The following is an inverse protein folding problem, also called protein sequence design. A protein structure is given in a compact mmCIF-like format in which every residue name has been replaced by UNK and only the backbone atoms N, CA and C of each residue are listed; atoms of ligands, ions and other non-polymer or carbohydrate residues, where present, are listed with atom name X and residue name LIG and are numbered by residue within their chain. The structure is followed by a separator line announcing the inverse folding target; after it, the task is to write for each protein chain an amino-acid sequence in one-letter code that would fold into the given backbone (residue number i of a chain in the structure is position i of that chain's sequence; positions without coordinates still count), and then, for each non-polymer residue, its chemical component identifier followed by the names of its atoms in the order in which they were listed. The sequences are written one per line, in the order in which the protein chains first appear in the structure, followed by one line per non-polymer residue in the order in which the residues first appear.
data_IF_503856093893
#
_entry.id   IF_503856093893
#
_cell.length_a   1.000
_cell.length_b   1.000
_cell.length_c   1.000
_cell.angle_alpha   90.00
_cell.angle_beta   90.00
_cell.angle_gamma   90.00
#
_symmetry.space_group_name_H-M   'P 1'
#
loop_
_entity.id
_entity.type
_entity.pdbx_description
1 polymer ?
#
# COMPACT_ATOMS: atom_id res chain seq x y z
N UNK A 1 41.12 -10.96 17.33
CA UNK A 1 39.82 -11.85 19.36
C UNK A 1 38.90 -12.34 18.12
N UNK A 2 39.39 -13.90 17.63
CA UNK A 2 38.49 -15.15 17.44
C UNK A 2 37.67 -15.42 18.48
N UNK A 3 36.69 -14.85 18.27
CA UNK A 3 35.31 -15.29 19.01
C UNK A 3 34.90 -16.52 18.48
N UNK A 4 34.97 -17.63 19.10
CA UNK A 4 34.37 -18.75 19.29
C UNK A 4 32.93 -18.46 18.96
N UNK A 5 33.05 -19.01 17.55
CA UNK A 5 31.27 -19.19 17.07
C UNK A 5 30.31 -20.68 17.86
N UNK A 6 30.66 -21.00 18.72
CA UNK A 6 29.89 -22.13 19.73
C UNK A 6 29.93 -21.12 21.26
N UNK A 7 28.57 -20.44 20.64
CA UNK A 7 27.99 -20.01 22.05
C UNK A 7 27.29 -21.41 22.60
N UNK A 8 27.32 -21.49 24.64
CA UNK A 8 27.50 -22.58 24.78
C UNK A 8 25.33 -23.03 24.88
N UNK A 9 25.07 -22.96 23.50
CA UNK A 9 23.69 -23.83 23.19
C UNK A 9 23.27 -24.83 22.07
N UNK A 10 24.72 -24.86 21.45
CA UNK A 10 24.33 -25.80 20.16
C UNK A 10 23.60 -25.82 19.06
N UNK A 11 22.76 -24.53 19.30
CA UNK A 11 22.03 -23.96 17.95
C UNK A 11 22.82 -23.40 17.32
N UNK A 12 23.22 -23.98 16.20
CA UNK A 12 23.82 -23.27 15.26
C UNK A 12 22.67 -23.44 14.36
N UNK A 13 22.10 -22.01 14.03
CA UNK A 13 20.98 -21.95 13.33
C UNK A 13 21.59 -21.82 11.77
N UNK A 14 21.05 -22.46 11.12
CA UNK A 14 21.08 -22.64 9.54
C UNK A 14 21.09 -21.54 8.98
N UNK A 15 22.21 -20.68 9.18
CA UNK A 15 21.97 -18.85 8.28
C UNK A 15 22.53 -19.26 6.70
N UNK A 16 21.09 -20.27 5.65
CA UNK A 16 21.02 -19.79 4.31
C UNK A 16 19.77 -19.50 4.30
N UNK A 17 19.76 -17.71 3.77
CA UNK A 17 18.42 -17.13 3.68
C UNK A 17 18.62 -18.27 2.08
N UNK A 18 17.67 -18.77 2.19
CA UNK A 18 16.94 -19.98 0.81
C UNK A 18 16.35 -18.79 0.24
N UNK A 19 17.24 -18.24 -0.93
CA UNK A 19 17.22 -17.06 -1.85
C UNK A 19 15.98 -17.58 -2.49
N UNK A 20 14.91 -17.09 -2.21
CA UNK A 20 13.90 -17.39 -3.60
C UNK A 20 13.82 -16.67 -5.26
N UNK A 21 14.12 -17.74 -6.03
CA UNK A 21 14.26 -17.28 -7.67
C UNK A 21 12.84 -16.87 -7.80
N UNK A 22 13.18 -15.50 -8.73
CA UNK A 22 12.43 -15.09 -9.36
C UNK A 22 12.56 -14.62 -10.73
N UNK A 23 11.39 -15.30 -11.66
CA UNK A 23 11.97 -14.96 -13.25
C UNK A 23 11.33 -13.83 -13.77
N UNK A 24 12.46 -13.08 -14.53
CA UNK A 24 11.85 -11.73 -15.32
C UNK A 24 11.14 -11.73 -16.00
N UNK A 25 9.91 -10.70 -16.11
CA UNK A 25 8.81 -10.56 -17.05
C UNK A 25 9.26 -10.12 -18.04
N UNK A 26 8.52 -11.43 -19.05
CA UNK A 26 9.04 -11.39 -20.71
C UNK A 26 8.88 -9.64 -21.49
N UNK A 27 8.04 -9.36 -20.78
CA UNK A 27 7.61 -7.20 -21.23
C UNK A 27 9.20 -6.43 -21.07
N UNK A 28 10.02 -7.05 -20.01
CA UNK A 28 11.07 -6.21 -20.02
C UNK A 28 12.08 -6.56 -20.91
N UNK A 29 12.72 -5.40 -21.56
CA UNK A 29 13.97 -5.47 -22.18
C UNK A 29 14.77 -6.62 -21.43
N UNK A 30 15.94 -6.74 -22.48
CA UNK A 30 16.95 -7.89 -21.85
C UNK A 30 17.85 -6.68 -20.73
N UNK A 31 18.13 -5.31 -21.05
CA UNK A 31 18.35 -4.74 -19.66
C UNK A 31 17.66 -4.48 -18.80
N UNK A 32 16.92 -4.31 -18.84
CA UNK A 32 16.09 -4.45 -17.59
C UNK A 32 15.30 -5.28 -17.13
N UNK A 33 15.83 -6.33 -17.79
CA UNK A 33 15.77 -8.02 -16.98
C UNK A 33 16.72 -8.02 -16.31
N UNK A 34 18.40 -7.39 -16.68
CA UNK A 34 19.37 -7.31 -15.55
C UNK A 34 19.10 -6.63 -14.29
N UNK A 35 18.91 -5.53 -14.70
CA UNK A 35 18.39 -4.75 -13.86
C UNK A 35 16.99 -5.25 -12.73
N UNK A 36 16.49 -5.80 -12.93
CA UNK A 36 14.95 -6.44 -11.94
C UNK A 36 15.71 -7.55 -11.69
N UNK A 37 16.75 -8.52 -11.98
CA UNK A 37 17.46 -9.59 -11.30
C UNK A 37 18.58 -8.79 -10.16
N UNK A 38 19.35 -7.92 -10.66
CA UNK A 38 19.86 -7.41 -9.54
C UNK A 38 18.81 -6.94 -8.65
N UNK A 39 17.71 -6.16 -8.53
CA UNK A 39 16.86 -5.83 -8.07
C UNK A 39 16.20 -7.13 -6.86
N UNK A 40 16.21 -7.95 -7.59
CA UNK A 40 15.50 -9.22 -7.16
C UNK A 40 16.62 -9.98 -5.63
N UNK A 41 17.96 -9.58 -6.47
CA UNK A 41 18.71 -9.92 -5.33
C UNK A 41 18.93 -8.95 -3.94
N UNK A 42 18.87 -7.40 -4.26
CA UNK A 42 18.65 -6.33 -3.27
C UNK A 42 17.56 -7.27 -2.41
N UNK A 43 16.69 -6.84 -2.58
CA UNK A 43 15.46 -7.09 -2.06
C UNK A 43 15.59 -8.46 -0.87
N UNK A 44 16.06 -9.26 -1.15
CA UNK A 44 16.50 -10.24 -0.52
C UNK A 44 17.88 -10.31 0.60
N UNK A 45 18.54 -9.55 0.01
CA UNK A 45 19.61 -8.85 1.37
C UNK A 45 19.09 -9.22 2.40
N UNK A 46 19.84 -9.46 4.00
CA UNK A 46 19.38 -9.34 5.21
C UNK A 46 19.10 -7.61 5.48
N UNK A 47 17.97 -7.63 6.46
CA UNK A 47 17.67 -6.32 6.92
C UNK A 47 17.27 -5.18 5.98
N UNK A 48 16.78 -6.25 4.39
CA UNK A 48 16.12 -5.13 3.78
C UNK A 48 14.93 -5.62 3.50
N UNK A 49 14.40 -5.54 2.31
CA UNK A 49 13.11 -5.65 2.19
C UNK A 49 12.20 -6.53 2.16
N UNK A 50 12.77 -7.48 2.18
CA UNK A 50 12.09 -9.11 2.32
C UNK A 50 12.13 -9.17 3.54
N UNK A 51 12.95 -8.95 4.62
CA UNK A 51 12.36 -8.84 6.18
C UNK A 51 11.25 -8.36 6.89
N UNK A 52 10.74 -7.42 6.02
CA UNK A 52 9.35 -7.17 6.07
C UNK A 52 8.27 -7.48 5.68
N UNK A 53 8.70 -7.58 4.43
CA UNK A 53 8.01 -7.58 2.78
C UNK A 53 7.74 -8.88 2.91
N UNK A 54 8.12 -9.84 3.48
CA UNK A 54 8.51 -11.03 3.04
C UNK A 54 8.95 -11.61 1.64
N UNK A 55 9.18 -12.59 1.32
CA UNK A 55 9.80 -13.24 0.16
C UNK A 55 8.69 -13.34 -0.91
N UNK A 56 7.67 -13.44 -0.42
CA UNK A 56 5.98 -13.04 -1.26
C UNK A 56 5.56 -11.53 -1.41
N UNK A 57 6.01 -10.50 -0.76
CA UNK A 57 5.52 -9.31 -0.78
C UNK A 57 4.51 -8.82 -0.33
N UNK A 58 3.65 -9.65 0.45
CA UNK A 58 2.85 -9.47 0.74
C UNK A 58 2.61 -8.97 2.33
N UNK A 59 3.86 -8.71 3.12
CA UNK A 59 3.81 -8.37 4.81
C UNK A 59 3.05 -10.10 5.13
N UNK A 60 2.95 -9.21 6.53
CA UNK A 60 2.24 -10.23 7.68
C UNK A 60 0.80 -9.84 7.16
N UNK A 61 0.00 -8.53 6.89
CA UNK A 61 -1.17 -7.94 6.60
C UNK A 61 -1.34 -7.40 8.47
N UNK A 62 -0.19 -7.18 9.01
CA UNK A 62 -0.80 -7.11 10.48
C UNK A 62 0.23 -5.41 11.11
N UNK A 63 1.44 -5.94 10.68
CA UNK A 63 2.45 -4.23 10.65
C UNK A 63 3.22 -4.24 9.54
N UNK A 64 3.24 -5.32 8.76
CA UNK A 64 3.83 -4.39 7.29
C UNK A 64 2.93 -4.85 6.19
N UNK A 65 3.10 -3.70 5.51
CA UNK A 65 2.06 -3.78 4.39
C UNK A 65 2.31 -4.52 3.11
N UNK A 66 1.17 -5.00 2.39
CA UNK A 66 1.24 -5.39 0.74
C UNK A 66 2.20 -4.33 0.17
N UNK A 67 3.18 -5.41 -0.26
CA UNK A 67 3.91 -4.71 -1.90
C UNK A 67 2.78 -4.89 -3.32
N UNK A 68 1.95 -5.94 -3.26
CA UNK A 68 1.25 -6.46 -3.95
C UNK A 68 0.26 -5.80 -4.18
N UNK A 69 -0.08 -5.41 -5.37
CA UNK A 69 -0.88 -4.37 -6.11
C UNK A 69 -1.38 -2.88 -5.69
N UNK A 70 -0.55 -2.26 -4.86
CA UNK A 70 -0.18 -1.42 -4.05
C UNK A 70 -0.22 0.05 -4.57
N UNK A 71 -1.35 1.19 -4.53
CA UNK A 71 -1.08 2.18 -5.57
C UNK A 71 0.66 3.24 -4.74
N UNK A 72 0.94 2.86 -3.72
CA UNK A 72 1.57 3.44 -3.01
C UNK A 72 3.26 2.88 -4.27
N UNK A 73 3.19 1.92 -4.35
CA UNK A 73 3.89 1.06 -5.42
C UNK A 73 4.08 1.55 -6.99
N UNK A 74 2.90 1.42 -7.43
CA UNK A 74 2.34 1.11 -8.81
C UNK A 74 2.41 2.23 -9.24
N UNK A 75 1.82 3.15 -8.38
CA UNK A 75 1.59 4.83 -9.02
C UNK A 75 3.16 5.48 -9.02
N UNK A 76 3.01 6.93 -8.82
CA UNK A 76 4.63 8.34 -8.76
C UNK A 76 5.66 7.18 -8.92
N UNK A 77 6.61 7.41 -9.00
CA UNK A 77 7.99 6.75 -8.83
C UNK A 77 8.67 7.74 -8.20
N UNK A 78 8.22 8.81 -7.97
CA UNK A 78 9.04 9.83 -7.18
C UNK A 78 8.39 9.54 -5.71
N UNK A 79 7.19 9.74 -5.50
CA UNK A 79 6.92 8.96 -4.31
C UNK A 79 7.18 7.79 -3.62
N UNK A 80 8.13 6.70 -4.26
CA UNK A 80 8.50 5.84 -4.27
C UNK A 80 9.70 5.55 -3.81
N UNK A 81 10.30 6.57 -4.80
CA UNK A 81 11.71 6.89 -4.45
C UNK A 81 11.69 7.94 -3.19
N UNK A 82 11.31 8.55 -2.77
CA UNK A 82 10.98 9.59 -2.20
C UNK A 82 11.09 8.57 -0.08
N UNK A 83 9.95 8.01 -0.17
CA UNK A 83 9.37 7.13 0.12
C UNK A 83 10.99 5.73 0.81
N UNK A 84 11.26 5.23 0.03
CA UNK A 84 12.52 4.23 -0.05
C UNK A 84 14.07 4.69 0.40
N UNK A 85 14.09 5.98 -0.09
CA UNK A 85 15.51 6.65 0.20
C UNK A 85 15.13 7.44 1.92
N UNK A 86 14.19 7.98 2.56
CA UNK A 86 13.80 8.50 3.47
C UNK A 86 13.29 7.96 4.47
N UNK A 87 12.74 7.00 4.46
CA UNK A 87 11.77 5.60 4.72
C UNK A 87 10.41 6.50 4.86
N UNK A 88 9.40 5.79 5.90
CA UNK A 88 8.24 6.13 6.13
C UNK A 88 8.02 6.08 7.99
N UNK A 89 7.06 7.33 8.42
CA UNK A 89 6.47 6.74 9.15
C UNK A 89 5.19 7.99 9.90
N UNK A 90 4.04 6.88 9.96
CA UNK A 90 2.67 7.92 10.45
C UNK A 90 1.54 6.68 9.78
N UNK A 91 0.25 6.83 9.88
CA UNK A 91 -0.60 6.22 9.72
C UNK A 91 -0.97 6.52 8.19
N UNK A 92 -0.46 5.37 7.61
CA UNK A 92 -0.92 4.75 6.28
C UNK A 92 -1.53 4.11 5.99
N UNK A 93 -2.72 3.83 5.09
CA UNK A 93 -3.52 2.97 4.24
C UNK A 93 -3.22 2.02 3.25
N UNK A 94 -3.07 0.89 3.42
CA UNK A 94 -2.73 -0.44 1.93
C UNK A 94 -4.03 -1.18 2.07
N UNK A 95 -4.66 -1.41 0.71
CA UNK A 95 -5.70 -2.71 0.85
C UNK A 95 -6.72 -2.31 1.83
N UNK A 96 -7.35 -0.59 2.00
CA UNK A 96 -8.73 -0.80 2.63
C UNK A 96 -7.79 -0.70 4.33
N UNK A 97 -6.71 -1.21 4.66
CA UNK A 97 -6.30 -1.53 5.95
C UNK A 97 -5.24 0.01 6.49
N UNK A 98 -5.65 0.44 7.80
CA UNK A 98 -4.65 1.14 8.36
C UNK A 98 -3.29 1.02 8.86
N UNK A 99 -2.44 1.20 8.84
CA UNK A 99 -0.97 0.61 9.58
C UNK A 99 -0.91 1.70 10.78
N UNK A 100 -0.83 1.84 11.55
CA UNK A 100 -0.66 2.93 12.52
C UNK A 100 0.74 3.40 13.77
N UNK A 101 1.26 3.46 13.64
CA UNK A 101 2.68 3.59 14.64
C UNK A 101 1.80 3.32 16.73
N UNK A 102 0.52 4.08 16.62
CA UNK A 102 0.16 3.70 17.81
C UNK A 102 -0.47 2.45 18.20
N UNK A 103 -0.25 1.58 17.10
CA UNK A 103 -0.63 0.38 17.27
C UNK A 103 0.66 -0.75 17.05
N UNK A 104 1.80 -0.23 17.00
CA UNK A 104 3.10 -0.72 17.52
C UNK A 104 3.97 -1.47 15.78
N UNK A 105 3.04 -0.10 14.77
CA UNK A 105 3.63 -0.52 13.58
C UNK A 105 4.93 0.55 13.29
N UNK A 106 6.21 -0.28 13.30
CA UNK A 106 7.94 0.57 13.19
C UNK A 106 7.33 1.37 12.08
N UNK A 107 8.41 2.31 12.00
CA UNK A 107 8.66 3.29 10.65
C UNK A 107 9.50 2.02 9.38
N UNK A 108 9.22 2.59 8.13
CA UNK A 108 10.27 1.91 7.42
C UNK A 108 11.24 2.43 7.31
N UNK A 109 12.35 1.97 7.18
CA UNK A 109 13.80 2.15 7.03
C UNK A 109 13.31 2.88 5.92
N UNK A 110 14.78 4.03 6.44
CA UNK A 110 15.57 4.62 5.19
C UNK A 110 16.90 3.93 4.49
N UNK A 111 16.93 4.19 3.74
CA UNK A 111 18.07 3.15 2.77
C UNK A 111 18.50 3.55 2.05
N UNK A 112 18.51 5.29 2.10
CA UNK A 112 19.55 6.37 1.56
C UNK A 112 20.93 6.27 1.88
N UNK A 113 21.41 5.62 2.89
CA UNK A 113 22.63 5.33 3.10
C UNK A 113 23.28 3.86 2.81
N UNK A 114 22.58 3.15 2.95
CA UNK A 114 22.27 1.83 2.53
C UNK A 114 23.10 1.34 1.19
N UNK A 115 21.49 2.09 0.24
CA UNK A 115 21.65 1.71 -0.93
C UNK A 115 22.50 2.70 -1.78
N UNK A 116 23.22 2.07 -2.89
CA UNK A 116 23.34 3.34 -4.33
C UNK A 116 22.31 3.53 -5.08
N UNK A 117 22.38 4.51 -5.98
CA UNK A 117 21.36 5.00 -7.12
C UNK A 117 20.88 3.60 -7.75
N UNK A 118 21.72 2.87 -8.29
CA UNK A 118 21.92 1.58 -9.14
C UNK A 118 21.28 0.84 -8.27
N UNK A 119 21.39 0.12 -7.31
CA UNK A 119 20.88 -0.68 -6.57
C UNK A 119 19.32 -0.39 -5.62
N UNK A 120 18.85 0.86 -5.66
CA UNK A 120 18.15 1.05 -5.13
C UNK A 120 17.05 1.62 -6.53
N UNK A 121 17.23 1.90 -7.69
CA UNK A 121 16.54 1.97 -9.11
C UNK A 121 16.24 0.41 -9.17
N UNK A 122 17.33 -0.81 -8.80
CA UNK A 122 17.08 -1.77 -8.94
C UNK A 122 16.00 -2.94 -8.27
N UNK A 123 15.72 -2.37 -6.81
CA UNK A 123 14.71 -3.06 -6.48
C UNK A 123 13.15 -2.20 -6.32
N UNK A 124 13.56 -1.26 -6.36
CA UNK A 124 11.94 -0.55 -6.84
C UNK A 124 11.55 -1.21 -8.10
N UNK A 125 11.95 -1.42 -9.38
CA UNK A 125 12.03 -2.07 -10.14
C UNK A 125 11.17 -3.48 -10.38
N UNK A 126 11.97 -4.12 -9.73
CA UNK A 126 11.78 -5.50 -9.10
C UNK A 126 10.51 -5.46 -8.76
N UNK A 127 10.12 -4.79 -7.56
CA UNK A 127 8.71 -5.06 -7.07
C UNK A 127 7.98 -4.02 -7.71
N UNK A 128 7.89 -3.32 -8.47
CA UNK A 128 6.93 -2.64 -9.51
C UNK A 128 6.67 -3.71 -11.03
N UNK A 129 7.42 -4.94 -10.85
CA UNK A 129 7.32 -5.64 -11.78
C UNK A 129 7.50 -7.44 -11.33
N UNK A 130 6.68 -7.51 -10.38
CA UNK A 130 7.19 -8.72 -9.35
C UNK A 130 5.63 -8.94 -8.63
N UNK A 131 5.12 -10.67 -8.40
CA UNK A 131 3.80 -10.42 -8.28
C UNK A 131 2.48 -10.14 -8.71
N UNK A 132 2.60 -9.60 -10.01
CA UNK A 132 1.47 -9.20 -10.48
C UNK A 132 1.68 -7.56 -10.73
N UNK A 133 2.22 -7.06 -9.91
CA UNK A 133 2.63 -5.71 -10.32
C UNK A 133 3.12 -5.72 -12.13
N UNK A 134 2.57 -4.20 -12.54
CA UNK A 134 3.02 -4.41 -13.95
C UNK A 134 3.41 -2.47 -14.37
N UNK A 135 4.30 -2.05 -13.95
CA UNK A 135 4.54 -0.64 -13.75
C UNK A 135 5.86 -0.24 -14.39
N UNK A 136 5.89 1.10 -14.59
CA UNK A 136 7.40 1.50 -15.11
C UNK A 136 8.39 1.01 -14.67
N UNK A 137 9.21 0.87 -14.98
CA UNK A 137 11.17 0.64 -14.38
C UNK A 137 11.41 1.79 -14.23
N UNK A 138 12.10 2.03 -12.79
CA UNK A 138 12.52 3.02 -12.21
C UNK A 138 13.84 3.00 -12.86
N UNK A 139 14.61 4.14 -13.13
CA UNK A 139 15.98 4.66 -13.32
C UNK A 139 16.92 4.80 -12.41
N UNK A 140 18.43 4.39 -12.81
CA UNK A 140 19.29 5.05 -11.94
C UNK A 140 19.33 6.98 -11.73
N UNK A 141 19.38 7.33 -12.69
CA UNK A 141 19.31 8.62 -13.19
C UNK A 141 17.82 9.01 -12.26
N UNK A 142 16.57 9.05 -11.86
CA UNK A 142 15.86 9.10 -11.72
C UNK A 142 15.83 9.29 -9.87
N UNK A 143 16.47 7.79 -9.39
CA UNK A 143 16.63 7.93 -8.04
C UNK A 143 17.90 9.13 -7.81
N UNK A 144 19.02 9.21 -8.38
CA UNK A 144 19.89 10.44 -8.20
C UNK A 144 19.08 11.55 -8.31
N UNK A 145 18.69 12.14 -9.45
CA UNK A 145 17.41 13.05 -9.29
C UNK A 145 16.87 14.01 -7.48
N UNK A 146 16.43 12.73 -7.24
CA UNK A 146 15.12 12.62 -6.18
C UNK A 146 16.25 12.49 -4.76
N UNK A 147 17.34 12.30 -5.29
CA UNK A 147 18.32 12.02 -3.71
C UNK A 147 18.81 13.42 -3.61
N UNK A 148 19.65 14.19 -4.72
CA UNK A 148 19.51 15.48 -4.63
C UNK A 148 18.53 16.55 -4.56
N UNK A 149 17.12 16.41 -5.09
CA UNK A 149 16.24 17.39 -4.39
C UNK A 149 15.77 17.07 -2.81
N UNK A 150 15.96 16.29 -2.62
CA UNK A 150 15.97 16.01 -0.96
C UNK A 150 17.03 15.35 0.05
N UNK A 151 18.30 15.97 -0.42
CA UNK A 151 19.49 15.81 -0.21
C UNK A 151 19.56 16.60 1.75
N UNK A 152 18.62 17.83 1.48
CA UNK A 152 18.02 18.34 3.33
C UNK A 152 17.36 17.39 4.36
N UNK A 153 16.79 16.84 3.81
CA UNK A 153 16.08 15.86 4.61
C UNK A 153 16.61 14.82 5.32
N UNK A 154 16.59 14.87 6.74
CA UNK A 154 17.10 13.81 7.52
C UNK A 154 15.84 13.00 8.78
N UNK A 155 14.96 13.50 8.17
CA UNK A 155 13.49 12.93 8.43
C UNK A 155 12.60 11.90 8.00
N UNK A 156 12.04 11.09 8.24
CA UNK A 156 10.94 10.64 7.97
C UNK A 156 9.89 11.15 7.55
N UNK A 157 9.24 10.56 6.15
CA UNK A 157 7.80 11.34 5.27
C UNK A 157 7.31 10.99 6.36
N UNK A 158 6.20 11.92 6.22
CA UNK A 158 4.82 11.57 6.95
C UNK A 158 3.88 11.29 5.65
N UNK A 159 2.92 10.24 5.59
CA UNK A 159 2.37 9.86 4.84
C UNK A 159 1.08 11.23 4.11
N UNK A 160 0.73 12.10 5.48
CA UNK A 160 -0.03 12.95 4.31
C UNK A 160 1.35 14.63 4.00
N UNK A 161 2.50 14.06 4.01
CA UNK A 161 2.58 14.92 3.29
C UNK A 161 3.58 14.87 1.99
N UNK A 162 3.74 13.46 1.82
CA UNK A 162 4.15 12.88 0.43
C UNK A 162 2.93 12.81 -0.23
N UNK A 163 1.74 12.58 0.09
CA UNK A 163 0.54 12.57 -0.92
C UNK A 163 0.39 13.91 -1.08
N UNK A 164 0.27 15.26 -0.28
CA UNK A 164 0.10 16.52 -0.68
C UNK A 164 1.07 16.97 -2.05
N UNK A 165 2.06 16.00 -1.98
CA UNK A 165 3.24 16.59 -2.98
C UNK A 165 2.83 15.49 -4.02
N UNK A 166 2.76 13.88 -4.31
CA UNK A 166 2.28 12.88 -4.74
C UNK A 166 1.18 11.95 -4.34
N UNK A 167 -0.13 12.65 -4.93
CA UNK A 167 -1.41 12.20 -4.55
C UNK A 167 -1.36 10.56 -5.40
N UNK A 168 -2.12 9.94 -4.55
CA UNK A 168 -2.31 8.29 -5.21
C UNK A 168 -3.41 8.46 -6.18
N UNK A 169 -3.29 7.61 -7.34
CA UNK A 169 -3.84 7.67 -8.50
C UNK A 169 -5.28 6.92 -7.93
N UNK A 170 -6.40 7.98 -8.42
CA UNK A 170 -7.37 7.46 -8.03
C UNK A 170 -7.75 5.98 -8.70
N UNK A 171 -7.64 5.50 -9.60
CA UNK A 171 -8.04 4.31 -10.03
C UNK A 171 -7.19 3.47 -9.79
N UNK A 172 -5.79 3.28 -9.38
CA UNK A 172 -5.20 2.30 -8.42
C UNK A 172 -5.74 2.36 -7.30
N UNK A 173 -6.09 3.52 -6.84
CA UNK A 173 -6.81 2.99 -4.99
C UNK A 173 -8.30 2.41 -5.45
N UNK A 174 -9.04 2.65 -6.35
CA UNK A 174 -10.41 1.73 -6.31
C UNK A 174 -9.88 0.23 -6.34
N UNK A 175 -9.26 0.02 -7.18
CA UNK A 175 -8.44 -1.43 -7.97
C UNK A 175 -7.92 -2.04 -6.56
N UNK A 176 -7.09 -1.34 -5.59
CA UNK A 176 -6.70 -1.59 -4.72
C UNK A 176 -7.42 -1.85 -3.63
N UNK A 177 -8.84 -1.25 -2.95
CA UNK A 177 -9.80 -1.51 -2.55
C UNK A 177 -10.93 -2.73 -2.99
N UNK A 178 -10.48 -2.87 -4.23
CA UNK A 178 -11.30 -4.13 -4.99
C UNK A 178 -12.56 -3.78 -5.19
N UNK A 179 -12.76 -2.24 -5.60
CA UNK A 179 -13.64 -1.88 -6.51
C UNK A 179 -13.42 -2.03 -8.06
N UNK A 180 -14.07 -2.12 -9.01
CA UNK A 180 -14.16 -2.27 -10.50
C UNK A 180 -14.02 -0.85 -10.87
N UNK A 181 -13.57 0.68 -11.46
CA UNK A 181 -14.10 1.52 -11.89
C UNK A 181 -14.58 1.29 -12.92
N UNK A 182 -14.55 0.33 -13.79
CA UNK A 182 -15.58 -0.34 -14.92
C UNK A 182 -16.63 -1.05 -14.77
N UNK A 183 -16.33 -1.60 -13.56
CA UNK A 183 -17.63 -3.13 -13.38
C UNK A 183 -18.79 -3.43 -12.10
N UNK A 184 -18.78 -1.47 -11.57
CA UNK A 184 -19.82 -1.20 -10.54
C UNK A 184 -19.55 -0.12 -10.59
N UNK A 185 -20.52 1.10 -11.23
CA UNK A 185 -20.68 2.49 -11.28
C UNK A 185 -22.33 2.69 -10.66
N UNK A 186 -22.48 2.93 -9.92
CA UNK A 186 -24.37 3.74 -9.31
C UNK A 186 -24.36 4.91 -9.89
N UNK A 187 -23.27 5.41 -10.87
CA UNK A 187 -23.06 7.00 -11.38
C UNK A 187 -24.28 7.16 -11.47
N UNK A 188 -25.13 6.36 -12.68
CA UNK A 188 -26.54 6.08 -13.60
C UNK A 188 -27.42 6.65 -12.80
N UNK A 189 -27.42 6.08 -11.42
CA UNK A 189 -28.45 6.01 -10.46
C UNK A 189 -28.29 7.24 -9.19
N UNK A 190 -27.10 7.24 -9.28
CA UNK A 190 -26.45 8.33 -8.58
C UNK A 190 -27.10 10.06 -8.86
N UNK A 191 -26.50 9.59 -10.30
CA UNK A 191 -26.87 11.20 -11.19
C UNK A 191 -28.36 10.93 -10.67
N UNK A 192 -29.24 10.23 -11.20
CA UNK A 192 -30.50 10.04 -11.12
C UNK A 192 -31.26 10.87 -9.85
N UNK A 193 -30.62 9.79 -8.44
CA UNK A 193 -31.17 10.24 -7.06
C UNK A 193 -30.96 11.58 -6.94
N UNK A 194 -29.56 12.27 -7.14
CA UNK A 194 -29.40 13.77 -7.11
C UNK A 194 -29.76 14.59 -7.75
N UNK A 195 -30.54 14.03 -9.05
CA UNK A 195 -31.88 15.07 -9.83
C UNK A 195 -32.60 14.86 -9.20
N UNK A 196 -33.26 13.91 -8.33
CA UNK A 196 -34.81 14.24 -7.66
C UNK A 196 -34.64 14.79 -6.37
N UNK A 197 -35.62 15.99 -6.20
CA UNK A 197 -35.16 16.57 -4.82
C UNK A 197 -35.60 15.50 -3.52
N UNK A 198 -35.14 15.84 -2.70
CA UNK A 198 -35.26 14.74 -1.14
C UNK A 198 -36.63 14.14 -0.92
N UNK A 199 -37.56 15.20 -1.11
CA UNK A 199 -38.99 15.06 -0.75
C UNK A 199 -39.97 14.61 -1.62
N UNK A 200 -39.43 14.40 -3.00
CA UNK A 200 -40.11 13.41 -4.03
C UNK A 200 -39.37 12.00 -3.41
N UNK A 201 -38.19 11.89 -3.74
CA UNK A 201 -37.40 10.78 -3.04
C UNK A 201 -37.98 10.05 -2.10
N UNK A 202 -38.28 10.48 -0.85
CA UNK A 202 -39.37 10.62 0.34
C UNK A 202 -40.61 10.05 -0.10
N UNK A 203 -41.37 10.62 -0.96
CA UNK A 203 -42.80 10.29 -1.57
C UNK A 203 -42.40 8.60 -2.09
N UNK A 204 -41.50 8.64 -2.93
CA UNK A 204 -41.45 7.78 -3.71
C UNK A 204 -41.03 6.14 -2.77
N UNK A 205 -39.95 6.20 -2.09
CA UNK A 205 -39.99 5.62 -1.14
C UNK A 205 -41.01 4.83 -0.25
N UNK A 206 -41.55 6.18 0.16
CA UNK A 206 -43.23 5.79 1.05
C UNK A 206 -44.27 4.90 -0.02
N UNK A 207 -44.26 5.27 -1.24
CA UNK A 207 -45.12 4.16 -1.88
C UNK A 207 -45.09 3.13 -2.62
N UNK A 208 -43.84 3.01 -2.52
CA UNK A 208 -43.00 1.62 -3.51
C UNK A 208 -41.58 1.23 -2.67
N UNK A 209 -41.55 1.40 -1.63
CA UNK A 209 -40.51 1.00 -1.10
C UNK A 209 -40.86 -0.33 0.12
N UNK A 210 -40.48 -1.17 -0.13
CA UNK A 210 -40.69 -2.22 0.93
C UNK A 210 -39.56 -1.83 2.19
N UNK A 211 -40.37 -1.30 3.43
CA UNK A 211 -40.39 -0.64 4.42
C UNK A 211 -39.30 -2.17 5.68
N UNK A 212 -39.73 -3.41 5.57
CA UNK A 212 -39.69 -4.72 6.06
C UNK A 212 -38.44 -4.86 5.49
N UNK A 213 -37.78 -4.81 4.57
CA UNK A 213 -36.55 -5.13 3.77
C UNK A 213 -35.56 -4.11 4.12
N UNK A 214 -36.19 -2.84 3.96
CA UNK A 214 -35.34 -1.64 4.72
C UNK A 214 -34.94 -1.61 6.17
N UNK A 215 -35.96 -1.87 6.59
CA UNK A 215 -35.54 -1.91 8.01
C UNK A 215 -34.42 -2.77 8.82
N UNK A 216 -34.85 -4.38 8.24
CA UNK A 216 -33.85 -5.09 7.89
C UNK A 216 -32.63 -5.04 7.68
N UNK A 217 -31.75 -4.04 6.11
CA UNK A 217 -30.86 -3.76 5.86
C UNK A 217 -30.39 -2.87 6.86
N UNK A 218 -30.97 -1.82 7.48
CA UNK A 218 -30.41 -0.90 7.87
C UNK A 218 -30.05 -0.97 9.44
N UNK A 219 -30.42 -2.12 10.05
CA UNK A 219 -30.58 -2.69 11.53
C UNK A 219 -29.61 -3.90 11.54
N UNK A 220 -29.34 -4.67 10.45
CA UNK A 220 -29.28 -5.64 10.31
C UNK A 220 -27.64 -6.27 9.58
N UNK A 221 -27.61 -5.19 8.61
CA UNK A 221 -26.41 -5.38 7.59
C UNK A 221 -25.01 -5.03 8.49
N UNK A 222 -23.95 -5.86 7.82
CA UNK A 222 -22.75 -5.66 9.15
C UNK A 222 -22.17 -3.95 8.28
N UNK A 223 -22.30 -3.09 7.62
CA UNK A 223 -22.14 -2.07 7.50
C UNK A 223 -23.05 -0.94 7.56
N UNK A 224 -23.93 -1.17 8.85
CA UNK A 224 -25.37 -0.81 9.16
C UNK A 224 -25.30 0.57 9.42
N UNK A 225 -26.07 1.32 8.65
CA UNK A 225 -26.27 3.24 8.89
C UNK A 225 -26.90 3.16 10.10
N UNK A 226 -27.69 2.45 10.76
CA UNK A 226 -27.65 2.84 11.95
C UNK A 226 -26.52 2.93 13.17
N UNK A 227 -25.61 2.66 12.76
CA UNK A 227 -24.15 2.60 13.70
C UNK A 227 -23.95 4.43 13.55
N UNK A 228 -24.72 4.95 13.10
CA UNK A 228 -24.37 5.94 12.51
C UNK A 228 -25.25 7.30 13.11
N UNK A 229 -26.73 6.57 12.34
CA UNK A 229 -27.61 7.41 12.64
C UNK A 229 -28.83 6.56 13.51
N UNK A 230 -28.52 5.68 14.05
CA UNK A 230 -29.57 5.69 15.66
C UNK A 230 -28.62 4.71 16.79
N UNK A 231 -27.54 5.45 16.74
CA UNK A 231 -26.96 4.75 17.88
C UNK A 231 -27.13 4.68 19.01
N UNK A 232 -26.47 2.88 19.28
CA UNK A 232 -27.19 2.79 20.81
C UNK A 232 -26.18 3.64 22.21
N UNK A 233 -27.14 3.88 23.27
CA UNK A 233 -26.48 4.41 24.34
C UNK A 233 -25.71 5.92 24.34
N UNK A 234 -26.30 6.31 23.52
CA UNK A 234 -25.95 7.92 23.81
C UNK A 234 -25.18 8.00 22.58
N UNK A 235 -24.42 7.73 22.02
CA UNK A 235 -23.63 7.86 20.76
C UNK A 235 -23.55 8.68 20.42
N UNK A 236 -22.80 9.51 19.71
CA UNK A 236 -22.90 10.46 18.43
C UNK A 236 -23.87 10.07 17.11
N UNK A 237 -25.13 11.16 16.93
CA UNK A 237 -25.58 10.60 15.86
C UNK A 237 -25.03 11.45 14.72
N UNK A 238 -24.78 11.13 13.93
CA UNK A 238 -24.19 11.13 12.10
C UNK A 238 -25.29 12.07 11.06
N UNK A 239 -25.99 12.83 11.53
CA UNK A 239 -27.44 13.47 10.82
C UNK A 239 -28.71 12.71 11.45
N UNK A 240 -30.03 13.14 10.64
CA UNK A 240 -30.72 12.89 10.46
C UNK A 240 -31.03 10.98 10.08
#
# INVERSE_FOLDING_TARGET
YNVDAKGASGFAAPAEIEFVKFDPPKWLSPAEQKVYELGAAVYQRESHCATCHLPHGKGNGIVYPSLVGSPWVNGSEDRLIKMALHGMWGKITVHGKTYDPALGVPPMTAFRNLLKDDELAAVLTFVRNTWGNSASTITPESVKRVRAETSDRTTFWIPDELLAEHPLEAELVLKDIGIDPEGFSNKELEDELLAISPAELAKIAMEQGDFERGKTLFYKSAAACFACHDPPSGAIRLGP
#
